data_IF_902813189757
#
_entry.id   IF_902813189757
#
_cell.length_a   1.000
_cell.length_b   1.000
_cell.length_c   1.000
_cell.angle_alpha   90.00
_cell.angle_beta   90.00
_cell.angle_gamma   90.00
#
_symmetry.space_group_name_H-M   'P 1'
#
loop_
_entity.id
_entity.type
_entity.pdbx_description
1 polymer ?
#
# COMPACT_ATOMS: atom_id res chain seq x y z
N UNK A 1 11.70 -2.79 10.39
CA UNK A 1 10.39 -2.68 10.86
C UNK A 1 9.37 -3.47 10.67
N UNK A 2 8.46 -3.54 11.06
CA UNK A 2 7.15 -4.54 11.33
C UNK A 2 6.71 -4.30 9.92
N UNK A 3 6.11 -3.46 9.93
CA UNK A 3 5.35 -2.88 7.96
C UNK A 3 6.05 -3.17 6.82
N UNK A 4 7.67 -2.65 6.99
CA UNK A 4 8.59 -2.98 5.86
C UNK A 4 8.30 -4.51 5.32
N UNK A 5 8.46 -5.57 6.63
CA UNK A 5 8.31 -6.98 6.18
C UNK A 5 6.77 -7.19 6.10
N UNK A 6 6.10 -6.84 6.13
CA UNK A 6 4.72 -7.06 5.50
C UNK A 6 4.40 -6.58 4.06
N UNK A 7 5.10 -5.75 3.84
CA UNK A 7 4.70 -4.87 2.35
C UNK A 7 5.51 -6.26 2.10
N UNK A 8 6.94 -6.36 1.93
CA UNK A 8 7.72 -7.02 1.04
C UNK A 8 7.04 -8.71 1.08
N UNK A 9 6.56 -9.46 2.38
CA UNK A 9 5.85 -10.62 2.21
C UNK A 9 4.59 -10.60 1.46
N UNK A 10 3.87 -9.03 1.15
CA UNK A 10 2.66 -9.16 0.48
C UNK A 10 3.01 -9.22 -1.10
N UNK A 11 3.94 -8.53 -1.03
CA UNK A 11 4.75 -8.79 -2.64
C UNK A 11 5.24 -9.78 -3.38
N UNK A 12 5.62 -10.81 -2.23
CA UNK A 12 6.01 -11.91 -2.65
C UNK A 12 4.85 -12.64 -2.41
N UNK A 13 3.82 -12.59 -2.03
CA UNK A 13 1.97 -13.06 -2.67
C UNK A 13 2.46 -12.69 -3.78
N UNK A 14 2.18 -11.80 -4.17
CA UNK A 14 1.45 -11.33 -5.24
C UNK A 14 2.30 -11.57 -6.44
N UNK A 15 3.33 -12.00 -6.50
CA UNK A 15 4.68 -12.49 -7.30
C UNK A 15 4.04 -13.76 -7.50
N UNK A 16 3.69 -14.56 -6.35
CA UNK A 16 3.23 -15.59 -6.72
C UNK A 16 1.81 -16.28 -6.64
N UNK A 17 0.78 -14.72 -7.56
CA UNK A 17 -0.36 -14.89 -7.96
C UNK A 17 -1.31 -15.11 -6.89
N UNK A 18 -0.92 -14.60 -5.42
CA UNK A 18 -1.66 -15.35 -4.62
C UNK A 18 -2.44 -13.94 -3.95
N UNK A 19 -2.56 -13.13 -4.57
CA UNK A 19 -3.58 -12.09 -4.40
C UNK A 19 -4.47 -11.92 -3.15
N UNK A 20 -5.42 -12.56 -3.02
CA UNK A 20 -6.08 -12.72 -1.56
C UNK A 20 -5.32 -12.80 -0.45
N UNK A 21 -3.92 -13.32 -0.49
CA UNK A 21 -3.32 -13.47 0.91
C UNK A 21 -2.52 -12.29 0.70
N UNK A 22 -1.64 -11.45 -0.50
CA UNK A 22 -0.98 -10.40 -0.39
C UNK A 22 -1.90 -8.90 0.17
N UNK A 23 -3.68 -9.03 -0.32
CA UNK A 23 -4.46 -7.93 -0.01
C UNK A 23 -4.04 -7.12 1.47
N UNK A 24 -4.62 -8.05 2.17
CA UNK A 24 -4.62 -8.22 4.16
C UNK A 24 -2.96 -7.80 4.33
N UNK A 25 -1.97 -8.23 4.21
CA UNK A 25 -0.83 -7.97 4.08
C UNK A 25 -0.47 -6.14 3.81
N UNK A 26 -1.07 -6.20 2.30
CA UNK A 26 -0.53 -4.45 2.49
C UNK A 26 -1.12 -3.16 2.79
N UNK A 27 -2.45 -4.06 3.16
CA UNK A 27 -3.36 -3.22 4.51
C UNK A 27 -2.77 -3.22 5.45
N UNK A 28 -2.27 -3.88 6.49
CA UNK A 28 -1.32 -4.44 7.81
C UNK A 28 -0.50 -3.43 7.65
N UNK A 29 0.06 -3.36 6.86
CA UNK A 29 1.70 -2.41 6.75
C UNK A 29 1.14 -1.30 6.36
N UNK A 30 0.26 -0.60 5.80
CA UNK A 30 -0.63 0.82 5.58
C UNK A 30 -0.65 1.07 6.64
N UNK A 31 -1.47 0.30 7.46
CA UNK A 31 -2.19 0.98 9.22
C UNK A 31 -1.09 1.09 9.54
N UNK A 32 -0.32 0.14 10.28
CA UNK A 32 1.13 0.19 10.99
C UNK A 32 2.05 1.22 10.59
N UNK A 33 2.30 2.23 9.24
CA UNK A 33 2.63 2.85 9.24
C UNK A 33 2.39 4.17 9.14
N UNK A 34 0.83 4.44 8.67
CA UNK A 34 -0.23 5.53 8.78
C UNK A 34 -0.11 6.04 10.74
N UNK A 35 -0.11 4.62 11.39
CA UNK A 35 -0.16 4.91 12.70
C UNK A 35 1.17 5.18 13.49
N UNK A 36 2.39 4.88 12.76
CA UNK A 36 3.53 5.68 13.28
C UNK A 36 4.10 6.58 12.73
N UNK A 37 4.02 6.97 11.38
CA UNK A 37 4.53 8.12 10.78
C UNK A 37 4.03 9.37 10.43
N UNK A 38 2.43 8.53 10.17
CA UNK A 38 1.40 9.88 10.03
C UNK A 38 1.02 9.71 8.28
N UNK A 39 -0.17 10.10 7.81
CA UNK A 39 -0.37 9.95 6.52
C UNK A 39 0.31 10.51 5.51
N UNK A 40 1.00 11.59 6.10
CA UNK A 40 2.23 12.46 5.22
C UNK A 40 3.26 12.49 5.13
N UNK A 41 3.68 11.44 5.48
CA UNK A 41 5.04 11.25 5.73
C UNK A 41 5.52 10.43 4.10
N UNK A 42 6.51 10.68 3.70
CA UNK A 42 6.98 10.60 2.25
C UNK A 42 7.09 8.68 2.22
N UNK A 43 7.48 7.83 3.34
CA UNK A 43 7.28 6.71 3.07
C UNK A 43 6.04 6.00 3.36
N UNK A 44 4.96 6.70 3.75
CA UNK A 44 3.58 6.42 3.64
C UNK A 44 3.34 6.95 1.95
N UNK A 45 3.55 7.76 1.50
CA UNK A 45 3.05 8.45 0.11
C UNK A 45 3.68 7.10 -0.90
N UNK A 46 5.07 6.88 -0.50
CA UNK A 46 5.47 5.74 -1.52
C UNK A 46 5.01 4.20 -1.48
N UNK A 47 4.68 4.10 0.15
CA UNK A 47 3.97 2.52 0.09
C UNK A 47 2.84 2.52 -0.46
N UNK A 48 1.66 3.70 -0.18
CA UNK A 48 0.54 3.63 -1.10
C UNK A 48 0.94 3.89 -2.44
N UNK A 49 1.50 4.42 -3.20
CA UNK A 49 1.62 4.23 -4.63
C UNK A 49 2.10 3.14 -4.84
N UNK A 50 2.91 2.57 -4.31
CA UNK A 50 3.34 0.65 -4.52
C UNK A 50 2.06 -0.15 -4.62
N UNK A 51 1.55 -0.25 -3.75
CA UNK A 51 0.61 -0.99 -3.38
C UNK A 51 -0.91 -0.68 -3.77
N UNK A 52 -0.70 0.36 -4.73
CA UNK A 52 -1.98 0.72 -5.65
C UNK A 52 -1.56 0.47 -7.51
N UNK A 53 -0.43 0.89 -7.43
CA UNK A 53 0.11 -0.25 -8.42
C UNK A 53 -0.15 -1.79 -8.69
N UNK A 54 0.06 -2.29 -7.58
CA UNK A 54 -0.42 -3.66 -7.50
C UNK A 54 -1.56 -3.76 -7.71
N UNK A 55 -2.77 -3.43 -7.10
CA UNK A 55 -3.79 -3.76 -7.22
C UNK A 55 -4.27 -3.24 -8.49
N UNK A 56 -3.59 -2.25 -9.63
CA UNK A 56 -4.12 -2.27 -10.62
C UNK A 56 -3.49 -3.22 -11.32
N UNK A 57 -2.55 -4.13 -11.19
CA UNK A 57 -1.64 -5.07 -12.26
C UNK A 57 -2.78 -6.50 -11.77
N UNK A 58 -3.14 -6.60 -10.41
CA UNK A 58 -4.27 -7.13 -9.98
C UNK A 58 -6.00 -7.37 -10.81
N UNK A 59 -5.91 -6.24 -11.34
CA UNK A 59 -7.77 -6.24 -12.11
C UNK A 59 -8.34 -5.29 -10.78
N UNK A 60 -7.78 -5.25 -9.63
CA UNK A 60 -8.83 -4.69 -8.74
C UNK A 60 -8.58 -2.51 -8.68
N UNK A 61 -8.90 -2.08 -9.85
CA UNK A 61 -8.75 -0.75 -10.67
C UNK A 61 -9.54 0.06 -9.65
N UNK A 62 -10.39 -0.42 -8.71
CA UNK A 62 -11.50 0.66 -7.75
C UNK A 62 -10.87 0.71 -6.67
N UNK A 63 -9.84 0.08 -6.46
CA UNK A 63 -9.30 -0.26 -4.54
C UNK A 63 -7.82 0.23 -5.11
N UNK A 64 -6.92 0.32 -6.27
CA UNK A 64 -5.83 1.22 -6.86
C UNK A 64 -6.21 2.60 -6.76
N UNK A 65 -7.45 3.36 -7.50
CA UNK A 65 -7.90 4.61 -7.48
C UNK A 65 -8.30 4.89 -5.91
N UNK A 66 -8.54 4.38 -5.07
CA UNK A 66 -8.93 4.74 -3.84
C UNK A 66 -7.70 5.23 -3.03
N UNK A 67 -6.65 4.47 -3.06
CA UNK A 67 -4.96 4.18 -2.55
C UNK A 67 -4.55 5.45 -3.23
N UNK A 68 -4.75 5.74 -4.47
CA UNK A 68 -4.32 6.60 -5.36
C UNK A 68 -4.45 8.19 -4.78
N UNK A 69 -5.66 7.92 -4.72
CA UNK A 69 -6.57 9.49 -4.49
C UNK A 69 -5.78 10.18 -2.63
N UNK A 70 -5.94 8.58 -2.21
CA UNK A 70 -5.50 8.87 -0.10
C UNK A 70 -3.48 8.93 -0.55
N UNK A 71 -2.79 8.80 -1.64
CA UNK A 71 -1.56 9.39 -1.41
C UNK A 71 -1.45 10.87 -2.53
N UNK A 72 -2.32 11.24 -3.37
CA UNK A 72 -2.65 12.43 -3.56
C UNK A 72 -2.69 13.35 -2.55
N UNK A 73 -3.99 13.29 -1.64
CA UNK A 73 -4.49 14.30 -0.82
C UNK A 73 -3.05 14.13 0.24
N UNK A 74 -2.23 13.25 0.45
CA UNK A 74 -1.26 13.61 1.21
C UNK A 74 -0.41 14.36 0.60
N UNK A 75 0.05 14.34 -0.07
CA UNK A 75 0.95 14.99 -1.40
C UNK A 75 0.58 16.55 -1.28
N UNK A 76 -1.28 16.35 -1.72
CA UNK A 76 -1.53 18.09 -1.42
C UNK A 76 -1.40 18.79 0.00
N UNK A 77 -0.62 18.57 0.68
CA UNK A 77 -0.99 19.32 1.75
C UNK A 77 0.69 19.03 2.42
N UNK A 78 1.35 18.90 1.98
CA UNK A 78 3.15 19.08 1.75
C UNK A 78 3.38 20.29 1.40
#
# INVERSE_FOLDING_TARGET
>A
DVAAALHNLAQLHQAQGRYAEAEPLYRRSLMILESALGLEHPYVVAVLQNTAKRFREMGNGEEAQNLEARADRARSRW
#
